data_IF_094643484629
#
_entry.id   IF_094643484629
#
_cell.length_a   1.000
_cell.length_b   1.000
_cell.length_c   1.000
_cell.angle_alpha   90.00
_cell.angle_beta   90.00
_cell.angle_gamma   90.00
#
_symmetry.space_group_name_H-M   'P 1'
#
loop_
_entity.id
_entity.type
_entity.pdbx_description
1 polymer ?
#
# COMPACT_ATOMS: atom_id res chain seq x y z
N UNK A 1 -14.30 -50.79 2.47
CA UNK A 1 -14.27 -49.69 2.99
C UNK A 1 -13.16 -49.35 3.49
N UNK A 2 -12.14 -49.80 3.45
CA UNK A 2 -10.58 -49.37 3.79
C UNK A 2 -9.92 -48.39 2.71
N UNK A 3 -10.36 -48.57 1.41
CA UNK A 3 -9.59 -48.03 0.72
C UNK A 3 -9.87 -46.39 0.01
N UNK A 4 -11.59 -46.55 0.43
CA UNK A 4 -12.28 -45.01 0.45
C UNK A 4 -11.76 -43.84 1.61
N UNK A 5 -11.50 -44.66 2.54
CA UNK A 5 -11.43 -43.39 3.91
C UNK A 5 -9.66 -42.91 3.60
N UNK A 6 -8.89 -43.98 2.97
CA UNK A 6 -7.73 -43.69 2.86
C UNK A 6 -7.60 -42.71 1.48
N UNK A 7 -8.25 -42.57 0.83
CA UNK A 7 -8.37 -41.81 -0.21
C UNK A 7 -9.10 -40.40 0.25
N UNK A 8 -10.09 -40.00 0.71
CA UNK A 8 -10.73 -39.12 1.74
C UNK A 8 -9.52 -38.36 2.74
N UNK A 9 -8.80 -38.87 3.35
CA UNK A 9 -7.17 -38.60 4.00
C UNK A 9 -6.70 -37.88 3.39
N UNK A 10 -6.53 -38.48 2.13
CA UNK A 10 -5.16 -37.50 1.32
C UNK A 10 -5.80 -36.33 0.51
N UNK A 11 -7.28 -36.56 0.29
CA UNK A 11 -8.06 -34.92 0.13
C UNK A 11 -7.88 -33.84 0.94
N UNK A 12 -8.09 -34.34 2.11
CA UNK A 12 -7.81 -33.10 3.34
C UNK A 12 -6.48 -32.55 3.49
N UNK A 13 -5.04 -32.92 2.82
CA UNK A 13 -3.78 -32.78 2.90
C UNK A 13 -3.61 -31.73 1.76
N UNK A 14 -4.43 -31.52 0.84
CA UNK A 14 -4.11 -30.63 -0.67
C UNK A 14 -4.10 -29.06 -0.43
N UNK A 15 -4.28 -28.27 0.97
CA UNK A 15 -4.45 -27.06 1.12
C UNK A 15 -2.74 -26.42 0.65
N UNK A 16 -2.62 -26.22 -0.62
CA UNK A 16 -1.46 -25.71 -0.88
C UNK A 16 -1.93 -24.03 -0.95
N UNK A 17 -1.03 -23.12 -0.09
CA UNK A 17 -1.37 -21.98 0.03
C UNK A 17 -0.52 -21.40 -1.45
N UNK A 18 -0.58 -21.04 -2.16
CA UNK A 18 0.94 -20.41 -3.28
C UNK A 18 0.66 -18.75 -2.59
N UNK A 19 1.93 -18.32 -2.12
CA UNK A 19 2.68 -17.49 -2.06
C UNK A 19 3.47 -16.86 -2.65
N UNK A 20 3.38 -15.67 -3.28
CA UNK A 20 3.79 -14.88 -4.39
C UNK A 20 5.11 -13.63 -3.77
N UNK A 21 5.77 -13.29 -3.68
CA UNK A 21 7.00 -12.50 -3.36
C UNK A 21 6.85 -11.55 -4.41
N UNK A 22 6.55 -10.38 -4.13
CA UNK A 22 6.97 -8.58 -5.16
C UNK A 22 8.18 -8.15 -4.68
N UNK A 23 8.84 -8.15 -5.57
CA UNK A 23 10.46 -7.58 -5.51
C UNK A 23 10.21 -6.23 -6.38
N UNK A 24 10.68 -4.57 -6.02
CA UNK A 24 10.94 -3.44 -6.17
C UNK A 24 12.20 -3.31 -6.36
N UNK A 25 12.46 -2.60 -7.51
CA UNK A 25 13.72 -2.32 -7.95
C UNK A 25 13.98 -1.09 -8.07
N UNK A 26 15.04 -0.27 -7.86
CA UNK A 26 14.63 1.24 -8.18
C UNK A 26 16.05 1.67 -7.92
N UNK A 27 16.88 2.86 -8.63
CA UNK A 27 18.21 3.36 -8.39
C UNK A 27 18.66 4.14 -7.35
N UNK A 28 17.50 4.24 -6.39
CA UNK A 28 17.50 4.70 -4.78
C UNK A 28 18.46 3.72 -4.26
N UNK A 29 19.35 4.24 -3.09
CA UNK A 29 19.79 3.93 -2.28
C UNK A 29 18.62 2.91 -1.33
N UNK A 30 19.20 1.65 -1.12
CA UNK A 30 18.44 0.79 -0.35
C UNK A 30 19.07 0.57 1.25
N UNK A 31 18.48 1.03 2.36
CA UNK A 31 18.92 0.54 3.46
C UNK A 31 18.65 -1.11 3.54
N UNK A 32 19.29 -1.49 5.06
CA UNK A 32 19.38 -2.83 5.78
C UNK A 32 17.82 -3.38 5.72
N UNK A 33 16.55 -2.17 5.57
CA UNK A 33 15.14 -2.88 5.81
C UNK A 33 14.62 -2.94 4.25
N UNK A 34 15.31 -3.05 3.73
CA UNK A 34 15.10 -2.86 2.34
C UNK A 34 14.01 -1.55 2.32
N UNK A 35 14.27 -0.82 2.59
CA UNK A 35 13.46 0.67 2.33
C UNK A 35 14.54 1.53 1.27
N UNK A 36 13.53 2.01 0.27
CA UNK A 36 14.51 2.80 -0.59
C UNK A 36 14.41 4.57 -0.04
N UNK A 37 15.97 5.42 -0.10
CA UNK A 37 16.49 6.54 0.50
C UNK A 37 16.40 7.32 -0.47
N UNK A 38 15.94 8.33 -0.20
CA UNK A 38 16.43 9.74 -1.07
C UNK A 38 16.27 11.10 0.14
N UNK A 39 17.86 11.56 -0.17
CA UNK A 39 18.23 12.12 1.36
C UNK A 39 18.69 13.37 0.31
N UNK A 40 18.71 14.66 1.08
CA UNK A 40 19.53 16.14 1.03
C UNK A 40 20.07 16.08 2.56
N UNK A 41 20.47 17.57 2.06
CA UNK A 41 20.28 18.53 3.15
C UNK A 41 20.02 19.05 4.30
N UNK A 42 18.62 19.12 3.63
CA UNK A 42 17.38 19.42 4.49
C UNK A 42 16.43 18.51 4.80
N UNK A 43 16.87 17.25 4.44
CA UNK A 43 15.50 15.78 4.66
C UNK A 43 15.94 15.12 4.48
N UNK A 44 15.58 13.69 4.47
CA UNK A 44 15.60 12.28 4.09
C UNK A 44 13.88 11.72 4.40
N UNK A 45 13.94 11.23 3.36
CA UNK A 45 12.72 10.45 2.95
C UNK A 45 13.32 8.67 2.43
N UNK A 46 12.43 8.52 3.66
CA UNK A 46 12.21 6.70 3.25
C UNK A 46 10.90 6.02 2.90
N UNK A 47 11.02 5.23 1.85
CA UNK A 47 9.78 4.92 0.88
C UNK A 47 10.26 3.12 1.43
N UNK A 48 8.76 2.47 2.15
CA UNK A 48 8.94 1.09 2.16
C UNK A 48 7.26 0.59 1.29
N UNK A 49 7.52 -0.83 1.40
CA UNK A 49 6.77 -1.42 0.32
C UNK A 49 6.46 -2.52 0.64
N UNK A 50 6.34 -3.36 2.19
CA UNK A 50 6.33 -4.37 2.94
C UNK A 50 4.67 -4.33 3.13
N UNK A 51 4.06 -5.78 3.30
CA UNK A 51 3.15 -6.06 3.89
C UNK A 51 2.04 -6.79 2.57
N UNK A 52 0.78 -7.03 3.31
CA UNK A 52 -0.50 -7.62 2.21
C UNK A 52 -1.20 -6.33 1.51
N UNK A 53 -1.17 -6.56 0.24
CA UNK A 53 -1.38 -5.42 -0.74
C UNK A 53 -0.12 -4.54 -0.55
N UNK A 54 1.06 -4.84 -0.41
CA UNK A 54 1.92 -3.77 -0.42
C UNK A 54 1.82 -2.45 -0.20
N UNK A 55 1.45 -2.18 0.84
CA UNK A 55 1.18 -0.38 1.18
C UNK A 55 2.21 0.02 1.51
N UNK A 56 2.30 1.27 1.18
CA UNK A 56 2.83 2.09 0.61
C UNK A 56 3.16 3.25 1.93
N UNK A 57 4.55 3.07 2.85
CA UNK A 57 4.65 4.08 3.88
C UNK A 57 6.40 5.34 3.27
N UNK A 58 5.82 6.53 3.88
CA UNK A 58 6.27 7.32 3.57
C UNK A 58 6.70 7.71 4.64
N UNK A 59 8.10 7.82 5.34
CA UNK A 59 8.42 8.32 5.99
C UNK A 59 9.21 10.20 5.96
N UNK A 60 9.17 10.95 6.75
CA UNK A 60 9.78 12.33 6.26
C UNK A 60 10.49 12.11 7.47
N UNK A 61 12.24 12.62 7.65
CA UNK A 61 12.76 12.96 8.52
C UNK A 61 13.38 14.83 8.16
N UNK A 62 13.18 15.71 9.19
CA UNK A 62 14.14 16.87 9.22
C UNK A 62 15.09 16.54 9.64
N UNK A 63 16.19 17.26 9.33
CA UNK A 63 17.49 17.41 9.37
C UNK A 63 17.70 18.85 10.14
N UNK A 64 16.71 20.01 10.14
CA UNK A 64 17.18 21.17 10.16
C UNK A 64 16.41 20.98 11.33
N UNK A 65 16.60 22.32 12.21
CA UNK A 65 16.08 22.60 13.44
C UNK A 65 15.19 24.01 13.22
N UNK A 66 14.26 23.93 11.90
CA UNK A 66 13.34 24.97 11.22
C UNK A 66 12.35 23.56 10.90
N UNK A 67 10.75 24.42 11.37
CA UNK A 67 9.91 23.38 10.71
C UNK A 67 9.30 23.18 9.40
N UNK A 68 9.84 21.85 8.51
CA UNK A 68 9.60 21.13 7.42
C UNK A 68 7.80 21.62 7.28
N UNK A 69 7.29 22.34 6.53
CA UNK A 69 5.67 21.95 6.15
C UNK A 69 5.45 21.00 4.81
N UNK A 70 4.41 20.18 5.05
CA UNK A 70 4.44 18.91 3.68
C UNK A 70 2.54 19.00 3.51
N UNK A 71 2.95 19.88 2.33
CA UNK A 71 1.23 19.73 1.94
C UNK A 71 0.53 17.82 1.13
N UNK A 72 0.25 17.46 1.67
CA UNK A 72 -0.13 16.06 1.34
C UNK A 72 -1.45 16.16 0.77
N UNK A 73 -1.88 17.04 0.71
CA UNK A 73 -3.26 17.28 -0.44
C UNK A 73 -2.87 17.05 -1.56
N UNK A 74 -1.36 18.16 -2.27
CA UNK A 74 -0.81 18.08 -3.16
C UNK A 74 0.16 17.00 -3.43
N UNK A 75 0.18 15.94 -2.52
CA UNK A 75 1.00 14.60 -2.76
C UNK A 75 0.47 13.87 -3.46
N UNK A 76 0.91 12.87 -4.43
CA UNK A 76 0.15 11.68 -4.88
C UNK A 76 1.63 11.00 -5.30
N UNK A 77 1.06 9.98 -5.52
CA UNK A 77 1.82 8.50 -6.11
C UNK A 77 1.63 8.25 -7.54
N UNK A 78 2.58 8.31 -8.40
CA UNK A 78 2.11 7.85 -9.92
C UNK A 78 2.15 6.29 -10.17
N UNK A 79 1.30 5.27 -10.17
CA UNK A 79 1.43 4.21 -11.04
C UNK A 79 0.71 4.48 -12.41
N UNK A 80 1.46 3.40 -13.56
CA UNK A 80 1.02 3.70 -14.70
C UNK A 80 0.12 4.74 -15.41
N UNK A 81 1.05 5.95 -15.12
CA UNK A 81 0.09 7.22 -15.44
C UNK A 81 -1.14 7.51 -14.25
N UNK A 82 -1.48 6.50 -13.69
CA UNK A 82 -2.90 7.29 -12.82
C UNK A 82 -2.25 7.72 -11.31
N UNK A 83 -2.72 8.74 -10.88
CA UNK A 83 -2.57 9.13 -9.68
C UNK A 83 -3.06 9.14 -8.54
N UNK A 84 -2.76 8.60 -7.27
CA UNK A 84 -3.18 8.06 -6.30
C UNK A 84 -2.73 8.91 -5.31
N UNK A 85 -3.90 9.64 -4.55
CA UNK A 85 -3.57 10.91 -3.91
C UNK A 85 -3.17 10.03 -1.94
N UNK A 86 -2.19 10.86 -1.74
CA UNK A 86 -1.78 10.48 -0.22
C UNK A 86 -2.64 11.42 0.98
N UNK A 87 -3.69 12.40 0.18
CA UNK A 87 -4.75 12.61 1.06
C UNK A 87 -6.11 12.60 0.85
N UNK A 88 -6.77 11.74 1.66
CA UNK A 88 -8.43 11.34 1.58
C UNK A 88 -9.08 12.59 2.26
N UNK A 89 -9.80 13.65 1.77
CA UNK A 89 -10.77 14.25 2.36
C UNK A 89 -11.86 12.88 2.78
N UNK A 90 -11.89 11.94 3.65
CA UNK A 90 -12.65 11.14 3.94
C UNK A 90 -13.75 11.95 4.74
N UNK A 91 -14.99 12.78 4.12
CA UNK A 91 -16.42 12.48 4.35
C UNK A 91 -17.18 11.12 5.10
N UNK A 92 -17.28 10.74 5.57
CA UNK A 92 -17.67 9.04 6.79
C UNK A 92 -19.22 10.03 6.53
N UNK A 93 -20.44 9.70 5.23
CA UNK A 93 -21.76 9.65 5.44
C UNK A 93 -21.98 8.19 5.95
N UNK A 94 -22.25 8.13 7.37
CA UNK A 94 -23.14 6.97 7.66
C UNK A 94 -24.62 7.18 7.40
N UNK A 95 -25.82 6.49 6.08
CA UNK A 95 -26.50 6.74 6.25
C UNK A 95 -26.92 5.48 6.07
N UNK A 96 -28.12 4.81 6.93
CA UNK A 96 -28.99 3.73 7.06
C UNK A 96 -29.78 3.40 6.27
N UNK A 97 -29.58 2.83 4.82
CA UNK A 97 -30.85 2.25 3.98
C UNK A 97 -30.69 1.42 3.72
N UNK A 98 -32.17 0.70 3.50
CA UNK A 98 -32.59 -0.53 3.53
C UNK A 98 -32.26 -1.31 2.51
N UNK A 99 -31.13 -1.25 1.49
CA UNK A 99 -30.29 -2.00 0.76
C UNK A 99 -29.14 -2.00 0.29
N UNK A 100 -28.38 -3.56 0.58
CA UNK A 100 -27.25 -3.47 0.47
C UNK A 100 -26.47 -3.26 -0.93
N UNK A 101 -25.92 -2.39 -1.07
CA UNK A 101 -24.95 -2.09 -2.14
C UNK A 101 -23.49 -2.36 -1.56
N UNK A 102 -22.31 -2.70 -2.12
CA UNK A 102 -21.31 -2.93 -1.95
C UNK A 102 -20.77 -2.17 -3.06
N UNK A 103 -20.77 -0.61 -3.21
CA UNK A 103 -19.91 0.05 -4.28
C UNK A 103 -17.98 0.38 -3.78
N UNK A 104 -17.35 -0.43 -4.19
CA UNK A 104 -15.49 -0.14 -3.92
C UNK A 104 -15.44 0.65 -5.14
N UNK A 105 -15.18 1.81 -4.81
CA UNK A 105 -15.04 2.94 -5.77
C UNK A 105 -13.11 3.16 -5.80
N UNK A 106 -12.41 2.80 -6.99
CA UNK A 106 -11.02 3.66 -6.95
C UNK A 106 -11.25 5.16 -7.14
N UNK A 107 -11.02 5.98 -6.14
CA UNK A 107 -10.71 7.25 -6.38
C UNK A 107 -9.85 7.90 -7.27
N UNK A 108 -10.02 8.09 -8.50
CA UNK A 108 -8.75 9.12 -8.89
C UNK A 108 -8.81 10.67 -8.29
N UNK A 109 -7.61 11.25 -8.08
CA UNK A 109 -7.17 12.80 -8.02
C UNK A 109 -7.82 13.44 -9.33
N UNK A 110 -8.54 14.32 -8.70
CA UNK A 110 -8.87 15.24 -10.03
C UNK A 110 -8.60 16.86 -9.71
N UNK A 111 -7.29 17.47 -9.61
CA UNK A 111 -6.91 18.20 -9.72
C UNK A 111 -7.77 19.77 -10.81
N UNK A 112 -9.27 20.35 -10.03
CA UNK A 112 -8.85 21.16 -10.50
C UNK A 112 -8.33 22.79 -10.58
N UNK A 113 -8.11 22.82 -11.75
CA UNK A 113 -6.66 24.06 -11.95
C UNK A 113 -6.99 25.08 -12.21
#
# INVERSE_FOLDING_TARGET
MNLFYAATVIVLFSSCSKYQFAYLNSNLQRNNEQEFIQENDTFKVQYSFWGEDCPITIQINNKLSEPLYIDWKKSAIVHNDQRICLWEDLSVLNGTTNEFEYKWTKKHCQFSG
#
